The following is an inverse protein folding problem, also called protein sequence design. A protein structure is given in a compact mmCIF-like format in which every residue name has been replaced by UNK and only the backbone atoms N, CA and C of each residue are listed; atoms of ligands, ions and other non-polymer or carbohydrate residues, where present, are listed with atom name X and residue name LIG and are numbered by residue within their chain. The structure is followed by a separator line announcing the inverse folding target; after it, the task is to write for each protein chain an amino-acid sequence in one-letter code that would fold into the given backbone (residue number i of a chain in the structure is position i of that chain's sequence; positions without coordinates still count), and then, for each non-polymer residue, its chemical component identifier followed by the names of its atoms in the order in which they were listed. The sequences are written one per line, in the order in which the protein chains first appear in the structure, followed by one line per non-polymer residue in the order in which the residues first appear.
data_IF_272935356164
#
_entry.id   IF_272935356164
#
_cell.length_a   1.000
_cell.length_b   1.000
_cell.length_c   1.000
_cell.angle_alpha   90.00
_cell.angle_beta   90.00
_cell.angle_gamma   90.00
#
_symmetry.space_group_name_H-M   'P 1'
#
loop_
_entity.id
_entity.type
_entity.pdbx_description
1 polymer ?
#
# COMPACT_ATOMS: atom_id res chain seq x y z
N UNK A 1 21.87 12.16 -7.05
CA UNK A 1 20.63 12.27 -5.71
C UNK A 1 19.86 10.64 -5.51
N UNK A 2 20.61 9.92 -4.81
CA UNK A 2 19.93 8.47 -4.90
C UNK A 2 18.81 8.52 -3.80
N UNK A 3 17.50 8.02 -4.50
CA UNK A 3 16.20 8.55 -3.93
C UNK A 3 15.87 6.89 -3.25
N UNK A 4 15.24 7.29 -2.27
CA UNK A 4 14.99 6.40 -1.04
C UNK A 4 13.18 5.56 -1.06
N UNK A 5 13.47 4.39 -1.19
CA UNK A 5 11.97 3.86 -1.10
C UNK A 5 12.25 2.87 0.11
N UNK A 6 11.26 3.24 1.28
CA UNK A 6 11.37 2.32 2.27
C UNK A 6 9.83 1.42 2.26
N UNK A 7 10.32 0.26 2.07
CA UNK A 7 9.25 -1.19 2.43
C UNK A 7 9.08 -1.39 3.38
N UNK A 8 7.83 -1.25 4.05
CA UNK A 8 7.46 -2.24 5.72
C UNK A 8 5.93 -3.02 5.29
N UNK A 9 5.56 -3.77 6.15
CA UNK A 9 4.05 -4.27 6.29
C UNK A 9 3.95 -5.25 7.66
N UNK A 10 2.76 -5.72 8.22
CA UNK A 10 2.94 -6.57 9.11
C UNK A 10 3.59 -7.71 8.99
N UNK A 11 4.07 -9.05 9.83
CA UNK A 11 4.19 -10.32 9.74
C UNK A 11 3.86 -11.02 8.96
N UNK A 12 4.50 -12.04 8.39
CA UNK A 12 3.79 -12.76 7.01
C UNK A 12 3.74 -11.97 5.85
N UNK A 13 3.33 -10.31 5.57
CA UNK A 13 3.02 -9.78 4.39
C UNK A 13 3.90 -10.23 3.12
N UNK A 14 5.12 -10.58 3.45
CA UNK A 14 6.46 -10.93 2.68
C UNK A 14 7.08 -9.61 2.10
N UNK A 15 6.99 -8.34 3.53
CA UNK A 15 7.46 -7.38 2.66
C UNK A 15 8.89 -7.04 2.68
N UNK A 16 9.95 -7.84 3.62
CA UNK A 16 11.21 -8.55 3.00
C UNK A 16 11.15 -8.81 1.71
N UNK A 17 10.72 -10.22 1.57
CA UNK A 17 10.88 -10.87 -0.08
C UNK A 17 10.37 -9.88 -1.15
N UNK A 18 9.61 -8.93 -0.87
CA UNK A 18 8.86 -7.67 -2.06
C UNK A 18 10.32 -6.71 -1.97
N UNK A 19 11.46 -6.16 -1.06
CA UNK A 19 12.20 -5.13 -1.04
C UNK A 19 12.90 -5.87 -1.71
N UNK A 20 13.67 -7.20 -1.43
CA UNK A 20 14.59 -7.54 -2.28
C UNK A 20 14.52 -7.64 -3.97
N UNK A 21 13.60 -7.97 -4.13
CA UNK A 21 12.68 -8.42 -5.38
C UNK A 21 12.57 -7.00 -6.22
N UNK A 22 12.48 -5.98 -5.32
CA UNK A 22 12.25 -4.73 -6.36
C UNK A 22 13.66 -4.35 -5.93
N UNK A 23 14.50 -4.47 -5.40
CA UNK A 23 15.96 -3.82 -5.07
C UNK A 23 16.86 -4.69 -5.86
N UNK A 24 16.70 -5.51 -5.98
CA UNK A 24 17.27 -6.42 -7.30
C UNK A 24 16.63 -6.18 -8.75
N UNK A 25 15.51 -6.00 -9.07
CA UNK A 25 15.08 -5.00 -10.18
C UNK A 25 15.14 -4.16 -11.01
N UNK A 26 15.13 -2.67 -10.15
CA UNK A 26 15.84 -1.64 -10.09
C UNK A 26 17.46 -1.35 -10.21
N UNK A 27 18.27 -2.47 -9.84
CA UNK A 27 19.52 -2.73 -9.88
C UNK A 27 19.30 -2.55 -10.97
N UNK A 28 19.03 -3.36 -12.35
CA UNK A 28 19.09 -3.90 -13.73
C UNK A 28 18.67 -1.99 -13.96
N UNK A 29 18.15 -1.32 -13.31
CA UNK A 29 17.56 0.00 -14.58
C UNK A 29 18.18 1.45 -14.26
N UNK A 30 18.56 1.87 -14.64
CA UNK A 30 19.98 3.33 -14.85
C UNK A 30 19.17 4.30 -13.60
N UNK A 31 18.07 4.37 -12.91
CA UNK A 31 18.13 5.05 -11.84
C UNK A 31 18.23 5.32 -10.50
N UNK A 32 18.87 6.04 -9.84
CA UNK A 32 19.11 5.99 -8.67
C UNK A 32 18.48 5.79 -7.67
N UNK A 33 17.58 4.43 -7.89
CA UNK A 33 16.78 4.47 -7.02
C UNK A 33 17.50 3.41 -5.68
N UNK A 34 17.12 3.17 -4.60
CA UNK A 34 17.57 2.70 -3.20
C UNK A 34 16.33 1.95 -2.31
N UNK A 35 15.79 0.85 -2.59
CA UNK A 35 15.07 -0.02 -1.68
C UNK A 35 15.75 -0.39 -0.42
N UNK A 36 14.66 0.01 0.52
CA UNK A 36 15.26 -0.96 1.91
C UNK A 36 13.72 -1.23 2.30
N UNK A 37 13.85 -2.26 3.28
CA UNK A 37 13.36 -2.38 4.37
C UNK A 37 13.37 -1.62 5.56
N UNK A 38 11.97 -1.14 5.89
CA UNK A 38 11.96 -0.56 7.40
C UNK A 38 12.50 -1.31 8.46
N UNK A 39 12.80 -0.28 9.09
CA UNK A 39 12.78 -1.03 11.00
C UNK A 39 11.97 -0.49 11.56
N UNK A 40 10.64 0.00 10.94
CA UNK A 40 9.37 0.71 12.12
C UNK A 40 8.93 -0.52 13.07
N UNK A 41 8.80 -1.33 11.91
CA UNK A 41 7.70 -2.48 12.63
C UNK A 41 8.48 -2.87 13.86
N UNK A 42 9.80 -3.22 14.00
CA UNK A 42 10.58 -3.70 14.74
C UNK A 42 10.88 -2.67 16.05
N UNK A 43 10.99 -1.42 15.75
CA UNK A 43 11.23 -0.78 16.78
C UNK A 43 9.58 0.11 17.77
N UNK A 44 8.52 -0.41 16.83
CA UNK A 44 7.17 -0.69 17.29
C UNK A 44 6.92 -1.52 18.24
N UNK A 45 7.65 -2.92 18.47
CA UNK A 45 7.64 -4.01 18.90
C UNK A 45 8.66 -4.13 19.94
N UNK A 46 9.68 -3.10 20.29
CA UNK A 46 10.58 -2.73 21.07
C UNK A 46 10.14 -2.02 21.41
N UNK A 47 9.37 -1.26 21.41
CA UNK A 47 8.83 -0.40 22.38
C UNK A 47 9.99 1.20 22.99
N UNK A 48 10.97 1.25 21.97
CA UNK A 48 12.14 1.98 22.05
C UNK A 48 11.69 3.33 21.09
N UNK A 49 11.38 4.51 21.50
CA UNK A 49 11.03 5.56 21.37
C UNK A 49 12.12 6.42 20.61
N UNK A 50 13.61 5.95 21.08
CA UNK A 50 14.45 6.88 20.00
C UNK A 50 14.73 5.75 18.47
N UNK A 51 14.45 4.79 18.84
CA UNK A 51 14.38 3.42 17.32
C UNK A 51 13.10 4.13 16.82
N UNK A 52 12.08 4.36 17.25
CA UNK A 52 10.43 4.60 16.47
C UNK A 52 10.96 5.92 15.76
N UNK A 53 11.13 6.71 16.49
CA UNK A 53 11.62 8.34 15.68
C UNK A 53 12.84 8.16 14.98
N UNK A 54 13.81 7.48 14.99
CA UNK A 54 14.42 7.11 14.14
C UNK A 54 14.23 6.84 12.34
N UNK A 55 13.29 5.96 12.99
CA UNK A 55 12.24 4.52 11.79
C UNK A 55 11.43 5.81 11.12
N UNK A 56 11.08 6.70 11.66
CA UNK A 56 9.82 7.42 11.19
C UNK A 56 10.49 8.74 10.50
N UNK A 57 11.73 9.33 11.07
CA UNK A 57 12.69 10.54 10.23
C UNK A 57 13.34 9.48 9.08
N UNK A 58 13.82 8.48 8.94
CA UNK A 58 14.01 7.52 7.47
C UNK A 58 13.25 7.68 6.69
N UNK A 59 11.66 7.46 6.98
CA UNK A 59 10.52 7.86 6.15
C UNK A 59 10.14 9.30 5.52
N UNK A 60 10.46 9.92 6.59
CA UNK A 60 10.07 11.77 6.08
C UNK A 60 11.37 11.64 4.99
N UNK A 61 12.31 11.27 5.15
CA UNK A 61 14.05 11.27 4.13
C UNK A 61 13.51 10.85 2.88
N UNK A 62 12.23 9.55 2.96
CA UNK A 62 12.61 8.67 1.71
C UNK A 62 11.80 9.46 0.78
N UNK A 63 11.80 8.95 -0.46
CA UNK A 63 11.27 9.88 -1.91
C UNK A 63 9.55 8.96 -1.84
N UNK A 64 9.82 7.93 -1.21
CA UNK A 64 8.11 7.19 -0.99
C UNK A 64 8.09 5.95 0.05
N UNK A 65 7.06 5.75 1.13
CA UNK A 65 6.80 4.68 1.60
C UNK A 65 5.64 3.74 1.06
N UNK A 66 6.30 3.18 0.75
CA UNK A 66 5.50 0.84 0.24
C UNK A 66 4.53 0.30 1.70
N UNK A 67 3.68 0.26 2.10
CA UNK A 67 2.99 -1.09 3.14
C UNK A 67 2.57 -1.83 2.47
N UNK A 68 2.89 -2.69 2.75
CA UNK A 68 1.87 -4.30 2.92
C UNK A 68 0.57 -4.18 2.58
N UNK A 69 -0.10 -5.01 1.63
CA UNK A 69 -1.31 -5.61 2.23
C UNK A 69 -2.12 -6.64 3.01
N UNK A 70 -2.74 -6.71 3.28
CA UNK A 70 -3.17 -7.98 4.06
C UNK A 70 -3.72 -9.42 3.30
N UNK A 71 -3.96 -9.28 2.07
CA UNK A 71 -4.36 -9.73 1.30
C UNK A 71 -3.40 -10.95 1.26
N UNK A 72 -2.54 -11.56 1.37
CA UNK A 72 -2.07 -12.91 1.53
C UNK A 72 -2.57 -13.80 2.47
N UNK A 73 -2.81 -15.13 2.18
CA UNK A 73 -3.54 -15.99 3.99
C UNK A 73 -2.73 -15.69 4.56
N UNK A 74 -3.55 -15.74 5.36
CA UNK A 74 -2.59 -15.74 7.46
C UNK A 74 -3.25 -16.52 7.85
N UNK A 75 -2.90 -17.49 8.79
CA UNK A 75 -3.58 -18.49 9.61
C UNK A 75 -4.50 -17.64 10.67
N UNK A 76 -4.90 -18.50 10.85
CA UNK A 76 -6.42 -17.54 12.14
C UNK A 76 -5.92 -17.37 13.16
N UNK A 77 -4.82 -17.53 13.67
CA UNK A 77 -4.34 -17.65 15.02
C UNK A 77 -3.10 -16.25 15.30
N UNK A 78 -2.67 -16.33 13.66
CA UNK A 78 -1.82 -15.56 13.64
C UNK A 78 -2.37 -14.07 12.99
N UNK A 79 -4.01 -14.13 12.42
CA UNK A 79 -4.54 -12.96 11.43
C UNK A 79 -4.54 -11.75 12.49
N UNK A 80 -5.59 -12.26 13.94
CA UNK A 80 -5.34 -10.90 14.73
C UNK A 80 -4.08 -10.39 15.05
N UNK A 81 -2.88 -10.68 15.26
CA UNK A 81 -1.98 -10.24 15.14
C UNK A 81 -1.01 -9.79 14.59
N UNK A 82 -1.17 -9.76 13.24
CA UNK A 82 -1.10 -9.80 11.65
C UNK A 82 -1.86 -8.07 11.23
N UNK A 83 -3.21 -8.43 11.52
CA UNK A 83 -3.96 -7.16 11.30
C UNK A 83 -3.47 -5.73 12.65
N UNK A 84 -3.08 -6.37 14.05
CA UNK A 84 -3.10 -5.19 15.05
C UNK A 84 -1.75 -5.02 14.87
N UNK A 85 -0.52 -5.61 14.07
CA UNK A 85 0.19 -4.64 13.70
C UNK A 85 0.22 -3.87 12.54
N UNK A 86 -0.50 -4.55 11.52
CA UNK A 86 -0.66 -3.24 10.31
C UNK A 86 -1.50 -1.84 10.65
N UNK A 87 -2.29 -2.23 11.61
CA UNK A 87 -3.19 -1.00 12.61
C UNK A 87 -1.47 0.11 13.28
N UNK A 88 -0.71 -0.66 14.01
CA UNK A 88 0.16 -0.11 14.41
C UNK A 88 0.73 0.96 13.65
N UNK A 89 1.40 0.10 12.26
CA UNK A 89 2.10 1.06 11.64
C UNK A 89 1.08 2.39 11.04
N UNK A 90 -0.04 2.05 10.08
CA UNK A 90 -0.43 2.80 9.87
C UNK A 90 -0.80 3.66 10.71
N UNK A 91 -1.06 3.63 11.91
CA UNK A 91 -1.33 4.52 13.22
C UNK A 91 -0.03 4.96 13.43
N UNK A 92 1.30 4.88 13.27
CA UNK A 92 2.17 5.38 13.65
C UNK A 92 2.75 6.36 12.28
N UNK A 93 2.66 5.73 11.14
CA UNK A 93 2.67 6.24 9.98
C UNK A 93 1.61 8.09 9.79
N UNK A 94 0.58 7.51 10.25
CA UNK A 94 -0.67 8.56 10.07
C UNK A 94 -0.15 9.51 11.22
N UNK A 95 0.26 9.46 12.73
CA UNK A 95 0.39 10.36 13.63
C UNK A 95 2.07 11.40 13.38
N UNK A 96 2.26 10.98 12.16
CA UNK A 96 3.70 11.48 11.20
C UNK A 96 3.90 12.19 10.67
N UNK A 97 2.34 12.18 9.90
CA UNK A 97 1.81 12.93 8.62
C UNK A 97 2.56 11.83 7.39
N UNK A 98 3.17 10.47 7.58
CA UNK A 98 3.79 10.60 6.75
C UNK A 98 2.85 9.52 5.48
N UNK A 99 3.13 9.92 4.45
CA UNK A 99 2.42 9.63 3.41
C UNK A 99 2.84 7.81 2.72
N UNK A 100 1.87 7.00 2.42
CA UNK A 100 2.09 6.13 2.11
C UNK A 100 1.32 5.35 0.73
N UNK A 101 1.68 4.14 -0.14
CA UNK A 101 0.93 3.69 -1.23
C UNK A 101 0.98 1.87 -0.65
N UNK A 102 -0.30 1.26 -0.62
CA UNK A 102 -0.20 -0.27 -0.17
C UNK A 102 0.04 -1.06 -1.50
N UNK A 103 0.57 -1.77 -1.38
CA UNK A 103 0.88 -2.70 -2.36
C UNK A 103 -0.05 -4.28 -1.65
N UNK A 104 -0.99 -4.89 -3.04
CA UNK A 104 -1.66 -5.74 -3.01
C UNK A 104 -1.44 -6.77 -4.20
N UNK A 105 -1.72 -7.94 -4.22
CA UNK A 105 -1.20 -9.00 -5.07
C UNK A 105 -1.16 -10.29 -4.30
N UNK A 106 -1.12 -11.19 -5.41
CA UNK A 106 -0.42 -12.61 -5.05
C UNK A 106 1.17 -12.08 -4.84
N UNK A 107 1.19 -13.55 -4.42
CA UNK A 107 2.87 -13.34 -3.94
C UNK A 107 3.57 -13.50 -5.05
N UNK A 108 5.14 -13.33 -5.09
CA UNK A 108 5.93 -13.40 -6.26
C UNK A 108 5.96 -11.93 -7.26
N UNK A 109 5.95 -12.84 -8.72
CA UNK A 109 6.07 -11.63 -9.67
C UNK A 109 5.26 -10.51 -9.86
N UNK A 110 3.60 -11.03 -9.06
CA UNK A 110 2.15 -10.42 -9.77
C UNK A 110 2.64 -8.93 -8.58
N UNK A 111 3.26 -9.10 -7.60
CA UNK A 111 2.87 -7.95 -6.49
C UNK A 111 4.20 -7.31 -6.15
N UNK A 112 5.26 -7.91 -7.14
CA UNK A 112 6.32 -7.06 -7.86
C UNK A 112 5.83 -5.68 -9.13
N UNK A 113 5.25 -5.95 -9.91
CA UNK A 113 4.28 -5.65 -11.02
C UNK A 113 3.37 -4.11 -10.05
N UNK A 114 2.72 -4.79 -9.00
CA UNK A 114 1.74 -4.06 -7.97
C UNK A 114 3.03 -2.72 -7.39
N UNK A 115 4.58 -3.45 -7.09
CA UNK A 115 5.23 -1.84 -6.74
C UNK A 115 5.80 -1.06 -7.70
N UNK A 116 5.89 -1.60 -8.79
CA UNK A 116 6.75 -0.99 -9.57
C UNK A 116 5.07 -0.10 -10.54
N UNK A 117 4.53 -0.86 -10.51
CA UNK A 117 3.33 0.20 -10.48
C UNK A 117 2.65 1.46 -9.48
N UNK A 118 2.79 1.26 -8.44
CA UNK A 118 2.82 2.13 -7.26
C UNK A 118 3.89 3.13 -7.15
N UNK A 119 5.33 3.05 -7.76
CA UNK A 119 6.20 3.67 -8.23
C UNK A 119 6.56 4.94 -9.19
N UNK A 120 5.56 4.43 -10.38
CA UNK A 120 5.30 5.19 -11.38
C UNK A 120 5.76 6.92 -11.70
N UNK A 121 5.40 7.42 -10.50
CA UNK A 121 5.33 8.52 -10.55
C UNK A 121 6.95 9.71 -10.23
N UNK A 122 7.96 7.79 -8.93
CA UNK A 122 9.05 8.44 -8.97
C UNK A 122 9.92 7.53 -10.28
N UNK A 123 9.43 6.57 -10.61
CA UNK A 123 10.19 6.21 -12.00
C UNK A 123 10.25 7.37 -12.85
N UNK A 124 9.14 8.83 -12.86
CA UNK A 124 9.49 9.40 -14.31
C UNK A 124 8.57 9.32 -15.18
N UNK A 125 8.05 7.76 -15.01
CA UNK A 125 6.71 7.37 -15.81
C UNK A 125 5.78 8.01 -15.62
N UNK A 126 5.65 9.57 -16.44
CA UNK A 126 4.13 10.27 -16.93
C UNK A 126 3.93 9.24 -18.12
N UNK A 127 3.78 7.64 -17.68
CA UNK A 127 2.70 7.03 -18.34
C UNK A 127 1.64 7.85 -18.50
N UNK A 128 0.30 8.15 -19.19
CA UNK A 128 -0.81 8.36 -18.96
C UNK A 128 -0.82 6.81 -18.59
N UNK A 129 -1.32 6.40 -17.37
CA UNK A 129 -2.05 5.14 -16.71
C UNK A 129 -3.74 5.86 -17.17
N UNK A 130 -4.06 5.57 -18.33
CA UNK A 130 -5.21 5.87 -18.70
C UNK A 130 -6.28 6.90 -18.11
N UNK A 131 -5.73 8.27 -17.32
CA UNK A 131 -6.37 8.80 -16.72
C UNK A 131 -7.85 8.93 -17.21
N UNK A 132 -8.07 8.99 -18.70
CA UNK A 132 -9.33 8.77 -19.02
C UNK A 132 -10.11 7.49 -18.73
N UNK A 133 -9.57 6.06 -18.59
CA UNK A 133 -10.61 5.06 -17.98
C UNK A 133 -10.43 5.15 -16.69
N UNK A 134 -9.19 5.21 -16.06
CA UNK A 134 -9.15 5.11 -14.14
C UNK A 134 -10.20 6.30 -13.75
N UNK A 135 -9.81 7.19 -14.14
CA UNK A 135 -11.13 8.43 -13.76
C UNK A 135 -12.47 8.15 -14.36
N UNK A 136 -12.20 7.56 -15.47
CA UNK A 136 -13.95 8.17 -16.14
C UNK A 136 -14.61 6.59 -15.25
N UNK A 137 -13.92 5.54 -15.02
CA UNK A 137 -14.97 4.33 -14.07
C UNK A 137 -15.05 5.00 -12.30
N UNK A 138 -13.81 6.16 -12.29
CA UNK A 138 -13.79 6.35 -10.90
C UNK A 138 -14.63 7.69 -10.63
N UNK A 139 -14.52 8.26 -11.73
CA UNK A 139 -15.82 9.48 -12.00
C UNK A 139 -17.39 9.16 -12.42
N UNK A 140 -17.50 7.97 -13.27
CA UNK A 140 -18.89 7.11 -12.81
C UNK A 140 -19.01 6.41 -11.81
N UNK A 141 -18.03 6.24 -11.12
CA UNK A 141 -18.37 5.72 -9.37
C UNK A 141 -18.88 7.11 -8.59
N UNK A 142 -17.64 7.81 -8.66
CA UNK A 142 -18.01 8.84 -7.99
C UNK A 142 -19.46 10.28 -8.02
N UNK A 143 -19.68 10.03 -9.51
CA UNK A 143 -21.00 10.40 -9.77
C UNK A 143 -22.46 9.58 -9.12
N UNK A 144 -22.00 8.47 -8.98
CA UNK A 144 -23.79 7.73 -8.43
C UNK A 144 -23.31 7.24 -7.13
N UNK A 145 -22.52 7.38 -6.09
CA UNK A 145 -22.01 6.98 -5.06
C UNK A 145 -21.81 8.15 -4.32
N UNK A 146 -22.79 8.97 -3.59
CA UNK A 146 -22.70 9.94 -2.70
C UNK A 146 -22.09 10.03 -1.59
N UNK A 147 -21.55 11.33 -0.96
CA UNK A 147 -21.16 11.91 -0.17
C UNK A 147 -21.57 10.83 1.39
N UNK A 148 -20.43 10.25 1.78
CA UNK A 148 -20.60 9.76 3.23
C UNK A 148 -19.50 10.11 3.72
N UNK A 149 -19.69 11.71 4.80
CA UNK A 149 -18.68 11.89 6.11
C UNK A 149 -18.22 11.01 6.62
N UNK A 150 -18.79 9.61 6.94
CA UNK A 150 -18.22 8.43 7.89
C UNK A 150 -17.92 7.44 7.11
N UNK A 151 -16.79 7.33 6.37
CA UNK A 151 -16.07 6.00 5.29
C UNK A 151 -15.58 5.03 6.29
N UNK A 152 -16.71 4.37 7.09
CA UNK A 152 -16.40 3.74 8.23
C UNK A 152 -17.18 2.96 9.24
N UNK A 153 -18.62 3.13 8.67
CA UNK A 153 -19.67 2.25 8.52
C UNK A 153 -19.31 0.90 7.97
N UNK A 154 -19.59 -0.18 9.11
CA UNK A 154 -19.53 -1.39 8.45
C UNK A 154 -20.92 -2.22 7.39
N UNK A 155 -21.88 -1.52 7.56
CA UNK A 155 -23.25 -1.35 6.92
C UNK A 155 -23.10 -0.77 5.44
N UNK A 156 -22.41 0.64 5.11
CA UNK A 156 -21.91 0.90 4.12
C UNK A 156 -21.37 0.03 3.01
N UNK A 157 -19.94 -0.11 4.47
CA UNK A 157 -18.87 -1.09 3.51
C UNK A 157 -20.00 -2.61 2.97
N UNK A 158 -20.46 -3.41 3.58
CA UNK A 158 -21.25 -4.37 3.21
C UNK A 158 -22.02 -3.89 2.03
N UNK A 159 -23.04 -3.20 1.80
CA UNK A 159 -23.64 -2.03 0.51
C UNK A 159 -22.65 -2.17 -0.53
N UNK A 160 -21.45 -1.39 -0.54
CA UNK A 160 -20.71 -1.50 -1.40
C UNK A 160 -20.05 -2.07 -2.08
N UNK A 161 -19.43 -3.44 -1.39
CA UNK A 161 -18.83 -4.47 -1.86
C UNK A 161 -20.14 -5.64 -2.61
N UNK A 162 -21.33 -5.94 -1.82
CA UNK A 162 -22.30 -6.40 -2.63
C UNK A 162 -22.79 -5.46 -4.11
N UNK A 163 -22.76 -4.64 -3.75
CA UNK A 163 -22.87 -4.25 -5.29
C UNK A 163 -22.06 -4.33 -6.49
N UNK A 164 -20.68 -4.39 -6.01
CA UNK A 164 -19.69 -4.63 -6.89
C UNK A 164 -19.83 -6.12 -7.40
N UNK A 165 -20.67 -7.02 -6.53
CA UNK A 165 -20.18 -8.30 -7.10
C UNK A 165 -21.49 -9.23 -7.70
N UNK A 166 -22.44 -8.11 -7.85
CA UNK A 166 -23.62 -8.47 -8.32
C UNK A 166 -23.25 -7.89 -10.21
N UNK A 167 -23.38 -8.53 -11.13
CA UNK A 167 -23.45 -8.33 -12.48
C UNK A 167 -24.37 -7.44 -13.15
N UNK A 168 -24.30 -6.39 -13.65
CA UNK A 168 -24.61 -5.38 -14.27
C UNK A 168 -26.46 -5.75 -14.66
N UNK A 169 -27.43 -5.19 -14.13
CA UNK A 169 -28.28 -5.32 -14.84
C UNK A 169 -28.49 -5.15 -16.42
N UNK A 170 -29.55 -5.96 -17.09
CA UNK A 170 -29.38 -6.13 -18.29
C UNK A 170 -30.10 -4.82 -18.77
N UNK A 171 -29.37 -3.36 -19.68
CA UNK A 171 -29.97 -2.47 -20.09
C UNK A 171 -31.28 -3.23 -20.71
N UNK A 172 -32.39 -1.75 -20.08
CA UNK A 172 -33.85 -2.11 -20.48
C UNK A 172 -33.57 -0.63 -21.77
N UNK A 173 -33.95 -1.51 -23.01
CA UNK A 173 -33.78 -0.49 -24.39
C UNK A 173 -35.33 0.11 -24.27
#
# INVERSE_FOLDING_TARGET
MTSRILLLGAPGTGAHALADALAAHLATTPLALHVAHSALMDALQAGDAQEQSAALDAHRSAAMTLLMGLDLPCPTPDQKAQHAADAQLRAALGAAAIGYRVVYGPPGPARLRSALRALGSVLGETSPVDEATAHREIRAARLRAYGCEKCSDPVCEHRLFTALTRPPAPDRA
#
